data_IF_167946618905
#
_entry.id   IF_167946618905
#
_cell.length_a   1.000
_cell.length_b   1.000
_cell.length_c   1.000
_cell.angle_alpha   90.00
_cell.angle_beta   90.00
_cell.angle_gamma   90.00
#
_symmetry.space_group_name_H-M   'P 1'
#
loop_
_entity.id
_entity.type
_entity.pdbx_description
1 polymer ?
#
# COMPACT_ATOMS: atom_id res chain seq x y z
N UNK A 1 -51.61 3.80 21.61
CA UNK A 1 -50.79 2.76 21.19
C UNK A 1 -50.56 2.57 20.06
N UNK A 2 -49.99 2.93 19.54
CA UNK A 2 -49.47 3.72 18.21
C UNK A 2 -47.94 2.77 17.75
N UNK A 3 -47.49 1.38 17.32
CA UNK A 3 -46.80 1.12 17.12
C UNK A 3 -45.56 1.77 15.69
N UNK A 4 -44.60 2.55 16.24
CA UNK A 4 -43.54 3.22 15.03
C UNK A 4 -42.66 2.13 14.67
N UNK A 5 -43.17 1.89 13.52
CA UNK A 5 -42.30 0.74 12.61
C UNK A 5 -40.94 1.59 12.43
N UNK A 6 -39.69 0.90 12.99
CA UNK A 6 -38.17 1.43 12.52
C UNK A 6 -37.92 0.85 11.12
N UNK A 7 -37.74 1.23 10.31
CA UNK A 7 -37.34 0.46 9.02
C UNK A 7 -35.56 1.31 9.30
N UNK A 8 -34.65 -0.06 9.65
CA UNK A 8 -33.07 0.36 9.54
C UNK A 8 -32.97 0.55 8.34
N UNK A 9 -32.29 1.05 7.54
CA UNK A 9 -31.74 1.28 6.16
C UNK A 9 -30.51 0.84 6.42
N UNK A 10 -29.63 -0.41 6.42
CA UNK A 10 -28.71 -1.03 6.11
C UNK A 10 -27.99 -0.53 4.77
N UNK A 11 -27.40 1.05 5.13
CA UNK A 11 -26.68 1.62 3.51
C UNK A 11 -25.31 0.31 3.20
N UNK A 12 -25.41 -0.82 2.39
CA UNK A 12 -24.28 -1.70 2.13
C UNK A 12 -23.24 -0.44 1.49
N UNK A 13 -22.93 0.31 1.47
CA UNK A 13 -21.80 1.11 1.25
C UNK A 13 -20.56 -0.46 0.31
N UNK A 14 -20.84 -0.31 -0.65
CA UNK A 14 -20.30 -1.08 -2.20
C UNK A 14 -18.89 -0.10 -2.30
N UNK A 15 -17.83 -0.68 -1.72
CA UNK A 15 -16.81 -0.02 -1.72
C UNK A 15 -16.00 -0.50 -3.13
N UNK A 16 -16.44 0.98 -4.18
CA UNK A 16 -15.96 0.64 -5.61
C UNK A 16 -14.15 0.57 -5.48
N UNK A 17 -13.77 -0.57 -5.86
CA UNK A 17 -11.92 -0.63 -5.78
C UNK A 17 -12.33 -0.12 -7.11
N UNK A 18 -11.28 1.00 -6.70
CA UNK A 18 -10.69 1.91 -7.83
C UNK A 18 -10.62 0.68 -8.92
N UNK A 19 -10.86 0.96 -10.19
CA UNK A 19 -10.05 -0.02 -11.11
C UNK A 19 -8.37 0.52 -11.12
N UNK A 20 -7.27 0.02 -11.11
CA UNK A 20 -6.40 0.18 -11.27
C UNK A 20 -6.35 0.40 -12.84
N UNK A 21 -5.06 1.12 -14.05
CA UNK A 21 -5.06 1.36 -14.68
C UNK A 21 -4.84 -0.07 -15.89
N UNK A 22 -5.01 -0.35 -16.44
CA UNK A 22 -4.84 -2.05 -16.88
C UNK A 22 -3.27 -2.10 -17.71
N UNK A 23 -2.46 -2.24 -17.68
CA UNK A 23 -1.04 -2.27 -17.99
C UNK A 23 -1.30 -2.83 -19.49
N UNK A 24 -0.32 -2.29 -20.57
CA UNK A 24 -0.71 -3.09 -21.87
C UNK A 24 0.58 -4.11 -21.74
N UNK A 25 0.09 -5.38 -22.47
CA UNK A 25 1.61 -6.14 -22.74
C UNK A 25 3.10 -5.50 -22.98
N UNK A 26 3.35 -4.53 -23.12
CA UNK A 26 4.45 -3.44 -24.44
C UNK A 26 4.40 -3.28 -22.55
N UNK A 27 4.01 -2.46 -21.80
CA UNK A 27 4.63 -1.81 -20.16
C UNK A 27 4.57 -2.82 -19.37
N UNK A 28 4.22 -3.98 -19.23
CA UNK A 28 4.33 -5.23 -18.90
C UNK A 28 5.87 -5.87 -18.68
N UNK A 29 6.13 -5.61 -20.05
CA UNK A 29 7.49 -6.36 -20.74
C UNK A 29 8.73 -5.03 -20.36
N UNK A 30 8.27 -3.75 -20.55
CA UNK A 30 9.06 -3.12 -20.38
C UNK A 30 9.65 -3.15 -18.44
N UNK A 31 8.46 -3.26 -18.03
CA UNK A 31 8.69 -3.51 -16.32
C UNK A 31 9.56 -4.97 -16.23
N UNK A 32 9.34 -5.55 -16.43
CA UNK A 32 9.97 -7.01 -16.61
C UNK A 32 11.46 -6.59 -16.66
N UNK A 33 11.59 -6.01 -17.81
CA UNK A 33 13.11 -5.52 -18.39
C UNK A 33 13.60 -4.75 -17.49
N UNK A 34 13.24 -3.73 -16.43
CA UNK A 34 14.17 -3.24 -15.74
C UNK A 34 14.46 -3.64 -14.17
N UNK A 35 13.16 -4.75 -14.03
CA UNK A 35 13.36 -5.58 -12.81
C UNK A 35 14.43 -6.91 -13.01
N UNK A 36 14.37 -7.55 -14.37
CA UNK A 36 15.28 -8.25 -14.77
C UNK A 36 17.04 -7.46 -14.72
N UNK A 37 17.06 -6.76 -15.05
CA UNK A 37 18.48 -6.01 -15.14
C UNK A 37 18.98 -5.40 -14.05
N UNK A 38 18.72 -4.71 -12.99
CA UNK A 38 18.39 -4.44 -11.42
C UNK A 38 18.56 -5.67 -10.48
N UNK A 39 17.83 -7.03 -10.82
CA UNK A 39 18.31 -8.25 -10.17
C UNK A 39 19.88 -8.93 -10.39
N UNK A 40 20.30 -8.37 -11.89
CA UNK A 40 21.33 -9.14 -11.88
C UNK A 40 22.54 -7.69 -12.01
N UNK A 41 22.06 -7.01 -11.09
CA UNK A 41 23.10 -5.71 -11.19
C UNK A 41 23.12 -5.02 -12.02
N UNK A 42 22.98 -4.98 -13.63
CA UNK A 42 23.33 -4.53 -14.24
C UNK A 42 22.36 -2.92 -14.61
N UNK A 43 23.08 -1.89 -13.87
CA UNK A 43 22.39 -0.48 -13.66
C UNK A 43 22.38 0.58 -14.97
N UNK A 44 23.06 0.00 -15.63
CA UNK A 44 23.42 0.51 -16.95
C UNK A 44 22.24 0.29 -18.06
N UNK A 45 21.98 -1.13 -17.80
CA UNK A 45 20.98 -1.63 -18.92
C UNK A 45 19.38 -1.14 -18.23
N UNK A 46 19.36 -1.21 -16.70
CA UNK A 46 18.09 -0.74 -15.93
C UNK A 46 17.78 0.30 -16.12
N UNK A 47 18.98 1.30 -15.93
CA UNK A 47 18.39 2.68 -16.27
C UNK A 47 18.13 3.40 -17.40
N UNK A 48 18.85 2.59 -18.99
CA UNK A 48 18.36 2.54 -20.32
C UNK A 48 16.82 2.32 -20.83
N UNK A 49 16.46 0.63 -20.21
CA UNK A 49 15.11 0.54 -20.14
C UNK A 49 14.09 1.58 -19.85
N UNK A 50 14.36 1.77 -18.50
CA UNK A 50 13.56 2.80 -17.66
C UNK A 50 13.23 4.45 -17.98
N UNK A 51 14.58 4.57 -18.69
CA UNK A 51 14.14 6.05 -19.89
C UNK A 51 13.74 5.74 -20.66
N UNK A 52 13.57 4.56 -21.57
CA UNK A 52 12.45 4.06 -22.72
C UNK A 52 11.36 3.86 -22.33
N UNK A 53 10.92 3.39 -21.41
CA UNK A 53 9.64 3.16 -20.59
C UNK A 53 9.49 4.80 -20.67
N UNK A 54 9.91 5.69 -19.94
CA UNK A 54 9.48 7.12 -19.71
C UNK A 54 9.00 8.05 -20.55
N UNK A 55 10.06 7.43 -22.09
CA UNK A 55 9.50 8.46 -22.93
C UNK A 55 8.61 7.92 -24.00
N UNK A 56 8.38 6.58 -23.85
CA UNK A 56 6.91 6.03 -23.64
C UNK A 56 5.69 6.23 -23.11
N UNK A 57 5.74 6.96 -21.96
CA UNK A 57 4.82 7.33 -21.14
C UNK A 57 4.27 6.56 -20.21
N UNK A 58 4.74 5.13 -20.00
CA UNK A 58 3.99 3.72 -19.64
C UNK A 58 3.80 4.31 -17.96
N UNK A 59 2.90 4.23 -17.67
CA UNK A 59 2.36 4.68 -16.34
C UNK A 59 3.42 4.24 -15.13
N UNK A 60 3.07 2.30 -15.01
CA UNK A 60 4.07 1.78 -14.16
C UNK A 60 5.72 1.99 -14.13
N UNK A 61 6.11 2.59 -15.03
CA UNK A 61 7.25 2.85 -15.07
C UNK A 61 7.77 3.90 -14.61
N UNK A 62 6.33 5.21 -14.02
CA UNK A 62 7.03 6.28 -13.21
C UNK A 62 6.93 5.49 -11.80
N UNK A 63 5.96 4.92 -10.86
CA UNK A 63 6.38 4.19 -10.10
C UNK A 63 7.61 3.82 -10.09
N UNK A 64 7.61 2.74 -11.10
CA UNK A 64 9.18 1.98 -10.57
C UNK A 64 10.74 2.95 -11.10
N UNK A 65 10.64 4.01 -11.20
CA UNK A 65 11.57 5.44 -11.36
C UNK A 65 11.48 6.09 -10.23
N UNK A 66 10.38 6.36 -9.47
CA UNK A 66 10.12 6.72 -8.50
C UNK A 66 10.69 5.76 -7.28
N UNK A 67 10.81 4.88 -6.96
CA UNK A 67 11.48 3.74 -6.05
C UNK A 67 13.10 3.39 -6.46
N UNK A 68 13.11 3.75 -7.81
CA UNK A 68 14.90 4.10 -8.32
C UNK A 68 15.23 5.53 -7.39
N UNK A 69 14.70 6.02 -7.74
CA UNK A 69 15.24 7.60 -7.09
C UNK A 69 15.22 7.37 -5.19
N UNK A 70 13.89 6.91 -5.09
CA UNK A 70 13.59 6.98 -3.47
C UNK A 70 14.89 6.22 -3.15
N UNK A 71 15.27 5.47 -3.10
CA UNK A 71 16.07 3.66 -2.55
C UNK A 71 17.44 3.97 -3.87
N UNK A 72 17.82 4.88 -3.83
CA UNK A 72 18.90 5.00 -4.97
C UNK A 72 19.31 3.46 -5.27
N UNK A 73 17.97 2.79 -6.19
CA UNK A 73 18.46 1.82 -7.20
C UNK A 73 19.03 2.27 -8.33
N UNK A 74 20.37 1.76 -8.71
CA UNK A 74 20.79 2.16 -9.88
C UNK A 74 21.18 3.66 -10.17
N UNK A 75 20.20 4.57 -9.35
CA UNK A 75 20.36 5.54 -9.40
C UNK A 75 21.08 6.59 -8.04
N UNK A 76 21.36 7.92 -7.78
CA UNK A 76 21.58 8.77 -6.82
C UNK A 76 19.94 9.10 -6.72
N UNK A 77 20.02 8.74 -5.24
CA UNK A 77 18.93 8.77 -4.34
C UNK A 77 18.23 10.55 -4.38
N UNK A 78 17.52 10.55 -4.52
CA UNK A 78 16.78 12.29 -5.09
C UNK A 78 15.13 12.40 -4.48
N UNK A 79 14.57 12.29 -3.18
CA UNK A 79 13.19 12.55 -3.04
C UNK A 79 12.21 13.22 -4.09
N UNK A 80 12.95 14.51 -4.17
CA UNK A 80 12.10 15.40 -4.88
C UNK A 80 11.74 14.63 -6.55
N UNK A 81 12.86 13.94 -7.06
CA UNK A 81 12.31 13.47 -8.53
C UNK A 81 11.39 12.35 -8.27
N UNK A 82 11.57 11.33 -6.72
CA UNK A 82 10.81 10.23 -6.50
C UNK A 82 9.41 10.91 -6.64
N UNK A 83 9.21 12.15 -5.92
CA UNK A 83 7.37 12.77 -5.45
C UNK A 83 7.08 12.97 -6.32
N UNK A 84 7.65 13.27 -7.79
CA UNK A 84 7.36 14.22 -8.73
C UNK A 84 6.45 12.69 -9.81
N UNK A 85 7.51 11.90 -9.79
CA UNK A 85 7.03 10.77 -10.32
C UNK A 85 5.72 9.71 -9.92
N UNK A 86 5.82 9.91 -8.72
CA UNK A 86 4.43 9.42 -7.35
C UNK A 86 3.31 10.15 -7.73
N UNK A 87 3.51 11.44 -8.25
CA UNK A 87 2.41 12.23 -8.62
C UNK A 87 2.27 12.02 -10.03
N UNK A 88 2.89 11.36 -10.94
CA UNK A 88 2.68 10.85 -12.28
C UNK A 88 1.82 9.59 -12.04
N UNK A 89 2.50 9.15 -11.29
CA UNK A 89 1.58 7.69 -11.27
C UNK A 89 0.45 7.58 -10.39
N UNK A 90 -0.28 8.82 -9.77
CA UNK A 90 -1.32 8.77 -8.71
C UNK A 90 -2.07 9.58 -9.81
N UNK A 91 -1.72 10.54 -10.34
CA UNK A 91 -2.43 11.26 -11.90
C UNK A 91 -3.18 10.24 -13.00
N UNK A 92 -2.34 9.05 -13.21
CA UNK A 92 -2.22 7.55 -13.92
C UNK A 92 -3.62 6.72 -13.52
N UNK A 93 -3.74 7.26 -12.52
CA UNK A 93 -4.65 5.98 -11.57
C UNK A 93 -3.94 5.16 -10.77
N UNK A 94 -2.52 5.10 -10.43
CA UNK A 94 -1.74 4.14 -9.65
C UNK A 94 -1.87 4.02 -8.63
N UNK A 95 -2.76 3.65 -7.50
CA UNK A 95 -3.11 3.88 -5.95
C UNK A 95 -1.31 3.82 -5.08
N UNK A 96 -0.98 2.78 -5.93
CA UNK A 96 0.91 2.80 -5.22
C UNK A 96 1.59 4.16 -5.06
N UNK A 97 1.26 5.11 -6.18
CA UNK A 97 2.02 6.23 -6.00
C UNK A 97 1.13 7.06 -4.92
N UNK A 98 0.38 7.09 -4.99
CA UNK A 98 -0.24 8.22 -3.82
C UNK A 98 0.29 7.39 -1.90
N UNK A 99 0.56 6.15 -2.10
CA UNK A 99 0.73 5.46 -0.81
C UNK A 99 1.97 5.98 -0.49
N UNK A 100 2.91 5.74 -1.48
CA UNK A 100 4.22 6.59 -1.99
C UNK A 100 4.52 7.67 -1.42
N UNK A 101 3.99 8.60 -2.01
CA UNK A 101 3.71 9.86 -1.61
C UNK A 101 3.49 9.90 -0.05
N UNK A 102 2.45 9.40 0.77
CA UNK A 102 2.35 9.13 2.21
C UNK A 102 3.77 8.67 2.79
N UNK A 103 4.29 7.45 2.55
CA UNK A 103 5.24 7.44 3.32
C UNK A 103 6.38 8.06 3.44
N UNK A 104 6.65 8.55 1.77
CA UNK A 104 7.75 8.97 1.87
C UNK A 104 8.04 10.49 2.25
N UNK A 105 6.66 11.04 2.80
CA UNK A 105 6.29 12.39 2.97
C UNK A 105 6.45 12.06 5.03
N UNK A 106 6.04 11.15 5.46
CA UNK A 106 5.75 10.71 6.53
C UNK A 106 7.75 10.31 7.09
N UNK A 107 8.15 9.62 6.07
CA UNK A 107 9.80 9.30 6.28
C UNK A 107 10.54 10.77 6.78
N UNK A 108 11.02 10.54 8.08
CA UNK A 108 12.29 11.46 8.63
C UNK A 108 11.39 12.95 8.60
N UNK A 109 9.96 12.59 9.12
CA UNK A 109 9.20 13.85 9.11
C UNK A 109 9.35 15.26 8.25
N UNK A 110 9.75 14.52 6.86
CA UNK A 110 10.05 15.68 5.87
C UNK A 110 8.92 16.82 5.36
N UNK A 111 7.47 16.44 5.24
CA UNK A 111 6.14 17.14 5.40
C UNK A 111 5.24 16.70 6.27
N UNK A 112 4.83 16.42 7.50
CA UNK A 112 3.88 15.70 8.38
C UNK A 112 2.36 16.32 7.94
N UNK A 113 2.27 17.35 7.56
CA UNK A 113 1.29 18.31 6.58
C UNK A 113 0.43 16.96 5.38
N UNK A 114 1.83 17.10 4.67
CA UNK A 114 1.72 16.58 3.36
C UNK A 114 1.49 14.98 3.43
N UNK A 115 1.98 14.43 4.30
CA UNK A 115 1.95 13.02 4.57
C UNK A 115 0.29 12.65 4.94
N UNK A 116 -0.23 13.52 6.07
CA UNK A 116 -1.36 13.04 6.02
C UNK A 116 -2.66 13.85 5.44
N UNK A 117 -2.48 14.76 4.74
CA UNK A 117 -3.34 14.86 3.74
C UNK A 117 -3.78 13.96 2.57
N UNK A 118 -2.10 13.21 1.99
CA UNK A 118 -2.54 12.16 0.79
C UNK A 118 -2.64 11.14 1.52
N UNK A 119 -2.77 10.78 2.69
CA UNK A 119 -3.22 9.65 3.84
C UNK A 119 -5.28 9.91 3.40
N UNK A 120 -5.41 10.98 3.67
CA UNK A 120 -7.04 11.11 3.88
C UNK A 120 -7.44 11.05 2.28
N UNK A 121 -6.70 11.12 1.46
CA UNK A 121 -7.02 11.19 -0.09
C UNK A 121 -7.05 10.10 -0.16
N UNK A 122 -6.00 8.49 0.02
CA UNK A 122 -5.65 7.36 0.25
C UNK A 122 -7.34 6.88 0.27
N UNK A 123 -8.13 5.99 -0.44
CA UNK A 123 -8.75 5.11 -0.49
C UNK A 123 -8.50 3.93 -0.20
N UNK A 124 -9.62 3.60 0.78
CA UNK A 124 -8.82 1.86 1.96
C UNK A 124 -7.78 2.32 2.78
N UNK A 125 -7.41 3.59 2.95
CA UNK A 125 -5.94 3.73 4.70
C UNK A 125 -7.24 4.02 5.94
N UNK A 126 -6.87 3.27 6.57
CA UNK A 126 -7.80 2.96 7.75
C UNK A 126 -6.59 4.09 8.57
N UNK A 127 -6.63 5.43 8.74
CA UNK A 127 -5.98 5.82 10.28
C UNK A 127 -6.83 5.70 11.37
N UNK A 128 -6.14 5.33 12.41
CA UNK A 128 -6.88 5.92 13.70
C UNK A 128 -7.96 6.95 14.01
N UNK A 129 -8.90 7.08 14.35
CA UNK A 129 -9.97 7.73 15.06
C UNK A 129 -9.42 9.32 14.92
N UNK A 130 -8.27 9.11 15.45
CA UNK A 130 -7.35 10.78 16.37
C UNK A 130 -6.81 11.25 15.28
N UNK A 131 -6.56 10.58 14.06
CA UNK A 131 -6.21 10.84 13.07
C UNK A 131 -7.06 11.11 11.95
N UNK A 132 -8.33 11.12 11.65
CA UNK A 132 -8.96 11.94 10.97
C UNK A 132 -9.51 13.23 10.61
N UNK A 133 -9.55 14.03 9.57
CA UNK A 133 -9.85 15.01 9.88
C UNK A 133 -11.08 15.41 8.60
N UNK A 134 -12.35 16.14 9.33
CA UNK A 134 -13.43 15.91 8.33
C UNK A 134 -13.18 16.90 6.86
N UNK A 135 -13.71 15.79 6.14
CA UNK A 135 -14.10 16.43 4.47
C UNK A 135 -13.73 17.77 3.96
N UNK A 136 -15.11 18.38 4.71
CA UNK A 136 -15.01 19.86 4.48
C UNK A 136 -13.89 20.59 4.56
N UNK A 137 -12.82 19.70 5.69
CA UNK A 137 -11.27 20.68 5.91
C UNK A 137 -10.35 20.69 5.42
N UNK A 138 -9.97 18.64 4.87
CA UNK A 138 -9.39 18.04 4.36
C UNK A 138 -9.43 18.49 2.72
N UNK A 139 -10.61 18.76 2.27
CA UNK A 139 -10.55 18.78 0.72
C UNK A 139 -9.92 20.52 0.13
N UNK A 140 -9.53 21.70 1.39
CA UNK A 140 -9.04 22.85 1.46
C UNK A 140 -7.15 22.76 2.38
N UNK A 141 -6.28 22.82 1.45
CA UNK A 141 -4.94 22.19 1.90
C UNK A 141 -4.30 23.46 2.77
N UNK A 142 -5.16 24.92 3.04
CA UNK A 142 -4.90 25.88 3.92
C UNK A 142 -5.46 25.21 5.40
N UNK A 143 -6.93 25.13 5.57
CA UNK A 143 -7.99 25.07 6.76
C UNK A 143 -7.33 23.72 6.97
N UNK A 144 -6.65 22.62 5.96
CA UNK A 144 -6.27 21.17 6.63
C UNK A 144 -4.75 21.76 7.66
N UNK A 145 -4.13 22.72 6.74
CA UNK A 145 -2.68 22.92 7.69
C UNK A 145 -3.08 23.66 9.11
N UNK A 146 -4.37 24.46 8.71
CA UNK A 146 -4.79 25.23 10.39
C UNK A 146 -5.02 24.31 11.35
N UNK A 147 -6.21 22.89 11.10
CA UNK A 147 -6.42 21.86 12.04
C UNK A 147 -5.59 21.20 12.31
N UNK A 148 -4.23 20.49 11.67
CA UNK A 148 -3.32 20.25 12.03
C UNK A 148 -2.86 20.86 13.37
N UNK A 149 -2.12 22.03 13.08
CA UNK A 149 -1.77 23.00 13.98
C UNK A 149 -2.83 23.33 15.25
N UNK A 150 -3.74 22.75 15.61
CA UNK A 150 -4.82 22.69 16.40
C UNK A 150 -5.04 21.35 17.30
N UNK A 151 -3.95 20.59 17.03
CA UNK A 151 -4.19 18.93 17.32
C UNK A 151 -3.42 19.11 18.58
N UNK A 152 -3.57 18.47 19.51
CA UNK A 152 -2.99 18.19 21.05
C UNK A 152 -1.32 18.02 20.56
N UNK A 153 -0.26 18.40 21.64
CA UNK A 153 0.72 18.24 21.43
C UNK A 153 1.25 16.18 21.36
N UNK A 154 2.09 16.16 20.04
CA UNK A 154 2.40 14.77 19.91
C UNK A 154 1.11 14.37 18.92
N UNK A 155 0.19 14.47 19.14
CA UNK A 155 -0.62 13.62 18.21
C UNK A 155 -0.44 13.69 16.48
N UNK A 156 0.11 14.71 15.56
CA UNK A 156 0.36 15.28 14.72
C UNK A 156 1.60 14.18 14.89
N UNK A 157 2.96 13.25 15.13
CA UNK A 157 3.97 12.61 15.01
C UNK A 157 3.24 11.40 15.16
N UNK A 158 2.76 11.13 16.11
CA UNK A 158 1.47 9.96 16.41
C UNK A 158 1.17 9.26 15.07
N UNK A 159 0.07 10.78 14.55
CA UNK A 159 -0.64 10.03 12.97
C UNK A 159 0.43 9.92 11.57
N UNK A 160 1.16 10.92 11.63
CA UNK A 160 2.29 10.72 10.59
C UNK A 160 3.04 9.20 10.64
N UNK A 161 3.07 8.98 12.15
CA UNK A 161 3.99 7.49 12.04
C UNK A 161 2.68 6.76 11.33
N UNK A 162 1.48 6.34 11.92
CA UNK A 162 0.41 5.52 11.41
C UNK A 162 0.23 5.81 10.17
N UNK A 163 0.03 6.68 9.95
CA UNK A 163 0.04 6.93 8.37
C UNK A 163 1.22 6.30 7.42
N UNK A 164 2.38 6.52 7.74
CA UNK A 164 3.63 5.93 6.95
C UNK A 164 4.36 4.71 7.26
N UNK A 165 3.87 4.41 8.43
CA UNK A 165 3.66 2.33 8.55
C UNK A 165 2.91 1.75 7.78
N UNK A 166 1.60 2.72 7.64
CA UNK A 166 0.72 1.94 6.95
C UNK A 166 0.68 2.06 5.12
N UNK A 167 0.83 3.09 4.97
CA UNK A 167 1.34 3.46 3.54
C UNK A 167 1.85 2.34 2.49
N UNK A 168 2.99 2.12 3.61
CA UNK A 168 4.29 1.39 3.39
C UNK A 168 4.34 0.03 3.01
N UNK A 169 3.40 -0.34 4.11
CA UNK A 169 3.08 -1.59 3.77
C UNK A 169 1.76 -2.06 3.05
N UNK A 170 0.99 -0.83 2.81
CA UNK A 170 0.17 -1.06 1.93
C UNK A 170 0.19 -0.94 0.28
N UNK A 171 1.44 -0.22 0.15
CA UNK A 171 2.26 0.16 -1.05
C UNK A 171 3.07 -0.78 -1.97
N UNK A 172 3.91 -1.48 -0.72
CA UNK A 172 4.68 -2.56 -0.76
C UNK A 172 4.23 -4.16 -1.28
N UNK A 173 2.81 -3.96 -1.09
CA UNK A 173 2.16 -5.61 -1.21
C UNK A 173 1.64 -5.53 -2.65
N UNK A 174 2.15 -6.05 -3.16
CA UNK A 174 1.88 -7.05 -4.43
C UNK A 174 1.68 -8.42 -4.11
N UNK A 175 0.47 -8.72 -5.17
CA UNK A 175 0.23 -10.43 -5.49
C UNK A 175 1.61 -11.20 -5.62
N UNK A 176 1.28 -11.96 -4.13
CA UNK A 176 2.76 -12.62 -4.24
C UNK A 176 2.61 -14.05 -5.67
N UNK A 177 3.79 -13.95 -6.38
CA UNK A 177 4.06 -14.91 -7.40
C UNK A 177 3.22 -16.33 -7.26
N UNK A 178 3.44 -16.63 -6.07
CA UNK A 178 3.10 -18.31 -5.42
C UNK A 178 1.60 -18.56 -5.71
N UNK A 179 0.82 -16.81 -5.18
CA UNK A 179 -0.33 -17.21 -4.97
C UNK A 179 -1.07 -16.70 -6.15
N UNK A 180 -0.29 -16.55 -7.63
CA UNK A 180 -0.92 -16.41 -8.72
C UNK A 180 -0.43 -17.83 -9.17
N UNK A 181 0.35 -18.60 -8.94
CA UNK A 181 0.69 -20.10 -9.73
C UNK A 181 -0.54 -20.54 -9.19
N UNK A 182 -0.84 -20.64 -7.99
CA UNK A 182 -1.96 -21.55 -7.55
C UNK A 182 -3.30 -21.07 -7.57
N UNK A 183 -3.62 -19.76 -8.27
CA UNK A 183 -4.65 -19.34 -8.70
C UNK A 183 -5.53 -19.24 -6.72
N UNK A 184 -5.11 -18.17 -6.03
CA UNK A 184 -5.55 -17.83 -4.80
C UNK A 184 -6.10 -16.58 -4.77
N UNK A 185 -6.95 -16.32 -4.67
CA UNK A 185 -7.36 -15.44 -4.08
C UNK A 185 -7.92 -15.75 -2.44
N UNK A 186 -8.25 -14.19 -1.51
CA UNK A 186 -8.35 -14.30 -0.31
C UNK A 186 -8.25 -12.74 0.52
N UNK A 187 -8.41 -12.75 1.53
CA UNK A 187 -8.22 -11.91 2.16
C UNK A 187 -7.39 -12.22 3.67
N UNK A 188 -6.57 -11.57 3.89
CA UNK A 188 -5.24 -11.22 4.87
C UNK A 188 -5.34 -9.96 5.29
N UNK A 189 -5.62 -10.33 7.25
CA UNK A 189 -5.73 -9.15 7.60
C UNK A 189 -4.73 -8.90 8.62
N UNK A 190 -3.56 -7.84 8.38
CA UNK A 190 -2.10 -7.48 9.16
C UNK A 190 -2.62 -6.50 10.30
N UNK A 191 -2.05 -6.77 11.54
CA UNK A 191 -2.36 -5.48 12.63
C UNK A 191 -1.04 -5.37 12.90
N UNK A 192 -0.26 -4.38 13.36
CA UNK A 192 0.78 -3.70 13.89
C UNK A 192 0.65 -3.36 15.08
N UNK A 193 1.20 -3.62 16.11
CA UNK A 193 1.19 -3.35 17.63
C UNK A 193 3.11 -2.39 17.54
N UNK A 194 2.23 -0.98 17.36
CA UNK A 194 3.39 -0.13 17.80
C UNK A 194 4.27 0.14 18.57
N UNK A 195 3.85 -0.40 20.07
CA UNK A 195 4.75 -0.41 20.99
C UNK A 195 5.03 -1.23 21.34
N UNK A 196 5.03 -2.74 20.75
CA UNK A 196 5.65 -4.21 20.62
C UNK A 196 6.88 -4.14 19.72
N UNK A 197 6.60 -3.09 18.70
CA UNK A 197 7.59 -3.12 17.75
C UNK A 197 7.13 -4.70 16.88
N UNK A 198 6.33 -5.09 16.75
CA UNK A 198 6.09 -6.22 16.31
C UNK A 198 4.47 -6.20 15.34
N UNK A 199 4.58 -6.86 14.13
CA UNK A 199 3.66 -7.16 13.32
C UNK A 199 2.73 -8.77 13.48
N UNK A 200 1.19 -9.03 13.46
CA UNK A 200 0.85 -10.11 13.36
C UNK A 200 0.03 -10.10 12.24
N UNK A 201 -0.88 -11.28 11.61
CA UNK A 201 -1.47 -11.49 11.14
C UNK A 201 -2.54 -12.30 11.64
N UNK A 202 -3.80 -11.96 10.20
CA UNK A 202 -4.45 -13.34 10.42
C UNK A 202 -5.27 -13.46 9.24
N UNK A 203 -5.20 -14.59 8.64
CA UNK A 203 -5.51 -15.08 6.81
C UNK A 203 -7.12 -15.26 7.52
N UNK A 204 -8.14 -14.04 6.81
CA UNK A 204 -9.90 -13.73 7.39
C UNK A 204 -10.59 -15.27 6.27
N UNK A 205 -9.81 -15.31 4.89
CA UNK A 205 -10.55 -15.63 3.95
C UNK A 205 -9.03 -16.40 2.93
N UNK A 206 -9.61 -17.26 2.34
CA UNK A 206 -8.99 -17.89 1.15
C UNK A 206 -9.63 -18.86 0.22
N UNK A 207 -9.51 -18.44 -0.87
CA UNK A 207 -10.13 -18.89 -1.72
C UNK A 207 -9.54 -20.10 -3.13
N UNK A 208 -9.30 -20.80 -3.35
CA UNK A 208 -9.43 -21.15 -4.52
C UNK A 208 -10.37 -21.28 -5.79
N UNK A 209 -9.91 -20.94 -6.91
CA UNK A 209 -10.49 -21.00 -7.91
C UNK A 209 -10.67 -22.11 -8.19
N UNK A 210 -11.27 -22.72 -9.44
CA UNK A 210 -11.60 -24.14 -9.47
C UNK A 210 -10.60 -24.21 -11.00
N UNK A 211 -9.20 -24.62 -10.86
CA UNK A 211 -8.69 -24.79 -12.54
C UNK A 211 -9.26 -26.24 -13.22
N UNK A 212 -8.49 -25.24 -13.98
CA UNK A 212 -9.50 -26.71 -15.36
C UNK A 212 -8.45 -27.55 -15.56
N UNK A 213 -8.51 -28.62 -15.24
CA UNK A 213 -7.88 -29.88 -15.58
C UNK A 213 -7.65 -30.48 -14.68
N UNK A 214 -8.34 -31.82 -14.82
CA UNK A 214 -7.93 -33.11 -14.56
C UNK A 214 -7.56 -33.97 -13.47
N UNK A 215 -6.74 -33.03 -12.51
CA UNK A 215 -6.17 -33.59 -11.28
C UNK A 215 -7.03 -33.62 -10.01
N UNK A 216 -7.07 -34.73 -9.47
CA UNK A 216 -8.52 -35.21 -8.01
C UNK A 216 -7.85 -33.70 -6.95
N UNK A 217 -8.77 -32.77 -7.16
CA UNK A 217 -7.93 -31.12 -6.47
C UNK A 217 -8.30 -31.09 -5.37
N UNK A 218 -8.46 -31.90 -4.39
CA UNK A 218 -8.75 -32.20 -2.56
C UNK A 218 -7.50 -32.89 -2.71
N UNK A 219 -6.93 -33.30 -2.56
CA UNK A 219 -5.44 -33.50 -2.15
C UNK A 219 -4.05 -32.72 -2.24
N UNK A 220 -4.50 -32.09 -3.66
CA UNK A 220 -3.32 -30.91 -3.44
C UNK A 220 -3.66 -29.68 -3.75
N UNK A 221 -5.01 -28.91 -3.45
CA UNK A 221 -5.31 -28.08 -2.40
C UNK A 221 -4.92 -27.82 -1.07
N UNK A 222 -4.80 -28.74 -0.38
CA UNK A 222 -4.66 -29.08 0.93
C UNK A 222 -3.14 -28.43 1.04
N UNK A 223 -2.03 -29.22 0.52
CA UNK A 223 -0.72 -28.55 0.30
C UNK A 223 -0.60 -27.51 -0.20
N UNK A 224 -0.61 -27.05 -1.50
CA UNK A 224 -0.38 -26.01 -1.95
C UNK A 224 -1.06 -24.97 -1.11
N UNK A 225 -2.31 -24.88 -0.77
CA UNK A 225 -2.99 -23.57 -0.28
C UNK A 225 -2.02 -23.35 1.29
N UNK A 226 -1.66 -24.58 1.93
CA UNK A 226 -0.91 -24.29 3.12
C UNK A 226 0.32 -23.96 3.02
N UNK A 227 1.62 -24.30 1.87
CA UNK A 227 2.37 -23.46 1.40
C UNK A 227 2.38 -22.45 0.73
N UNK A 228 0.97 -21.83 -0.22
CA UNK A 228 1.25 -20.65 -0.93
C UNK A 228 0.28 -19.47 0.38
N UNK A 229 -0.30 -20.33 1.52
CA UNK A 229 -0.42 -19.38 3.03
C UNK A 229 0.64 -18.38 3.31
N UNK A 230 1.58 -19.94 3.51
CA UNK A 230 2.28 -19.14 4.22
C UNK A 230 3.76 -18.57 3.87
N UNK A 231 3.80 -18.56 2.31
CA UNK A 231 4.19 -17.90 1.48
C UNK A 231 3.68 -16.29 1.89
N UNK A 232 2.62 -15.85 2.03
CA UNK A 232 1.72 -14.95 2.34
C UNK A 232 2.25 -14.25 3.20
N UNK A 233 2.17 -15.12 4.02
CA UNK A 233 2.64 -14.80 5.51
C UNK A 233 3.72 -14.47 5.44
N UNK A 234 4.98 -14.96 5.74
CA UNK A 234 5.75 -14.33 5.11
C UNK A 234 6.31 -13.19 4.69
N UNK A 235 5.72 -13.18 3.53
CA UNK A 235 5.94 -11.47 2.66
C UNK A 235 5.65 -10.62 2.71
N UNK A 236 4.09 -11.15 4.37
CA UNK A 236 3.36 -9.87 4.51
C UNK A 236 4.36 -9.42 5.91
N UNK A 237 5.13 -10.45 6.48
CA UNK A 237 6.16 -10.29 7.77
C UNK A 237 7.01 -9.25 7.44
N UNK A 238 7.88 -10.06 6.09
CA UNK A 238 8.92 -9.16 5.75
C UNK A 238 8.73 -7.77 5.39
N UNK A 239 7.41 -7.64 4.65
CA UNK A 239 7.04 -6.38 4.92
C UNK A 239 6.20 -4.86 6.07
N UNK A 240 5.39 -5.69 7.03
CA UNK A 240 5.72 -4.96 7.97
C UNK A 240 6.79 -4.59 8.75
N UNK A 241 8.02 -5.91 9.32
CA UNK A 241 9.19 -5.42 9.50
C UNK A 241 10.14 -4.89 8.96
N UNK A 242 10.28 -4.23 7.42
CA UNK A 242 10.36 -3.42 6.69
C UNK A 242 10.19 -2.37 7.21
N UNK A 243 8.70 -1.60 6.97
CA UNK A 243 8.21 -0.74 7.31
C UNK A 243 8.61 0.21 9.03
N UNK A 244 8.04 -1.19 9.94
CA UNK A 244 8.83 -0.73 11.48
C UNK A 244 10.28 -0.48 11.31
N UNK A 245 11.11 -0.87 10.60
CA UNK A 245 12.86 -0.70 10.59
C UNK A 245 12.76 1.03 10.14
N UNK A 246 11.95 1.39 9.37
CA UNK A 246 12.12 2.53 8.57
C UNK A 246 11.73 3.87 9.11
N UNK A 247 10.94 3.74 10.06
CA UNK A 247 9.72 4.68 10.82
C UNK A 247 10.16 4.72 12.07
N UNK A 248 10.57 5.51 12.73
CA UNK A 248 10.90 4.74 14.06
C UNK A 248 9.70 5.74 14.86
N UNK A 249 9.60 4.32 16.28
CA UNK A 249 8.23 5.06 17.05
C UNK A 249 8.39 6.44 17.65
N UNK A 250 7.49 7.47 17.26
CA UNK A 250 7.42 8.10 18.58
C UNK A 250 7.13 8.34 19.68
N UNK A 251 7.61 8.81 20.78
CA UNK A 251 7.10 8.76 22.32
C UNK A 251 5.41 8.60 22.48
N UNK A 252 5.18 9.77 21.67
CA UNK A 252 3.41 10.30 21.61
C UNK A 252 2.67 8.91 20.57
N UNK A 253 3.16 8.31 20.57
CA UNK A 253 2.34 6.84 19.78
C UNK A 253 1.61 6.42 20.99
N UNK A 254 0.42 6.21 21.25
CA UNK A 254 -0.22 5.76 22.54
C UNK A 254 0.67 3.92 22.47
N UNK A 255 0.24 3.04 23.43
CA UNK A 255 0.68 2.29 23.83
C UNK A 255 -0.10 1.32 23.36
N UNK A 256 -1.46 1.27 23.33
CA UNK A 256 -2.46 0.32 22.92
C UNK A 256 -2.81 0.78 21.60
N UNK A 257 -2.25 1.35 20.64
CA UNK A 257 -2.74 1.39 19.43
C UNK A 257 -2.58 0.21 18.62
N UNK A 258 -3.72 -0.51 18.03
CA UNK A 258 -3.22 -1.06 16.53
C UNK A 258 -3.15 -0.54 15.27
N UNK A 259 -2.52 -0.77 14.74
CA UNK A 259 -2.92 -0.29 12.62
C UNK A 259 -2.76 -1.59 12.31
N UNK A 260 -4.14 -1.69 11.75
CA UNK A 260 -4.53 -3.02 10.76
C UNK A 260 -5.02 -2.44 9.52
N UNK A 261 -4.43 -3.70 8.53
CA UNK A 261 -4.37 -3.07 7.23
C UNK A 261 -5.01 -4.40 6.28
N UNK A 262 -5.90 -4.29 6.19
CA UNK A 262 -6.92 -5.16 4.91
C UNK A 262 -6.24 -5.83 3.56
N UNK A 263 -5.50 -6.74 3.34
CA UNK A 263 -4.89 -7.05 2.08
C UNK A 263 -6.41 -8.00 1.24
N UNK A 264 -6.58 -7.51 -0.08
CA UNK A 264 -7.69 -8.29 -0.66
C UNK A 264 -6.97 -8.63 -1.96
N UNK A 265 -6.86 -9.84 -2.08
CA UNK A 265 -6.31 -10.61 -3.49
C UNK A 265 -7.23 -11.06 -4.13
N UNK A 266 -7.54 -10.35 -5.34
CA UNK A 266 -8.68 -11.18 -6.44
C UNK A 266 -8.36 -11.52 -7.90
N UNK A 267 -8.50 -12.35 -8.60
CA UNK A 267 -8.42 -12.54 -9.76
C UNK A 267 -9.46 -11.25 -10.56
N UNK A 268 -9.28 -10.99 -11.40
CA UNK A 268 -10.42 -10.43 -12.23
C UNK A 268 -10.25 -11.14 -13.38
#
# INVERSE_FOLDING_TARGET
MRCGLCVALLLAGSALAAEQPEETGAERDALSSVHVAIARQDCAAAVARLNEGLARRYTGIYLMAGLMYEDGICLKPNWERAERLYLRAHAAGHRAGVLRLVAGQARNSRDPAAALWWAQQSKGMALPLPCGVPEPVWSDPARFVDALQAWPAGQLEACVYAAGVTAMVTGDAEYPATALDFQLAGRVEMTFEPAKGASAWRTIQIESLPMTGGVSADTLRDRNSRRVQQSLENYLRDGGDRALRQFTRPAAVPADWRLTVVFAFSFK
#
